data_IF_537362275168
#
_entry.id   IF_537362275168
#
_cell.length_a   1.000
_cell.length_b   1.000
_cell.length_c   1.000
_cell.angle_alpha   90.00
_cell.angle_beta   90.00
_cell.angle_gamma   90.00
#
_symmetry.space_group_name_H-M   'P 1'
#
loop_
_entity.id
_entity.type
_entity.pdbx_description
1 polymer ?
#
# COMPACT_ATOMS: atom_id res chain seq x y z
N UNK A 1 -32.52 21.43 5.50
CA UNK A 1 -31.88 20.18 5.12
C UNK A 1 -30.92 21.04 3.96
N UNK A 2 -29.44 21.50 4.28
CA UNK A 2 -28.60 22.14 3.37
C UNK A 2 -27.76 21.31 2.92
N UNK A 3 -27.68 21.30 1.36
CA UNK A 3 -26.50 20.03 1.15
C UNK A 3 -25.18 20.15 1.33
N UNK A 4 -24.44 19.08 1.79
CA UNK A 4 -23.34 18.79 2.35
C UNK A 4 -22.62 19.53 1.08
N UNK A 5 -21.57 20.18 1.20
CA UNK A 5 -20.53 20.26 0.09
C UNK A 5 -19.40 19.32 0.15
N UNK A 6 -18.97 18.67 -0.71
CA UNK A 6 -18.79 17.89 -1.06
C UNK A 6 -17.27 18.38 -1.51
N UNK A 7 -16.11 18.42 -0.26
CA UNK A 7 -14.99 18.91 -0.77
C UNK A 7 -14.15 17.34 -1.49
N UNK A 8 -13.92 17.74 -2.79
CA UNK A 8 -13.11 17.25 -3.90
C UNK A 8 -12.05 17.54 -3.34
N UNK A 9 -10.95 16.49 -3.15
CA UNK A 9 -9.20 17.10 -2.67
C UNK A 9 -8.62 17.04 -3.87
N UNK A 10 -8.21 17.80 -4.58
CA UNK A 10 -7.68 17.20 -6.15
C UNK A 10 -5.90 16.26 -5.20
N UNK A 11 -5.64 15.34 -6.72
CA UNK A 11 -4.54 14.46 -6.39
C UNK A 11 -3.18 15.53 -5.38
N UNK A 12 -3.34 16.86 -5.85
CA UNK A 12 -2.05 17.58 -5.37
C UNK A 12 -2.45 17.74 -4.40
N UNK A 13 -3.26 18.55 -3.68
CA UNK A 13 -3.60 18.73 -2.54
C UNK A 13 -3.51 17.56 -0.96
N UNK A 14 -3.47 16.18 -1.59
CA UNK A 14 -3.53 14.68 -1.17
C UNK A 14 -2.03 14.64 -0.98
N UNK A 15 -0.91 15.00 -2.09
CA UNK A 15 0.22 14.67 -2.15
C UNK A 15 1.14 15.67 -1.03
N UNK A 16 0.74 16.74 -1.52
CA UNK A 16 1.25 17.66 -0.21
C UNK A 16 1.21 17.59 1.35
N UNK A 17 -0.42 17.27 1.32
CA UNK A 17 -0.80 17.09 3.02
C UNK A 17 0.00 15.86 3.25
N UNK A 18 0.71 14.80 2.58
CA UNK A 18 0.91 13.62 2.82
C UNK A 18 3.28 13.94 3.17
N UNK A 19 3.49 15.19 2.50
CA UNK A 19 4.57 15.17 2.46
C UNK A 19 5.11 15.98 4.11
N UNK A 20 4.52 16.91 3.99
CA UNK A 20 4.23 17.98 5.36
C UNK A 20 4.81 17.36 6.73
N UNK A 21 3.46 15.94 6.75
CA UNK A 21 3.49 15.83 8.10
C UNK A 21 4.95 14.67 8.82
N UNK A 22 5.34 14.63 7.64
CA UNK A 22 6.83 13.22 8.06
C UNK A 22 7.82 13.09 7.44
N UNK A 23 8.20 14.06 6.46
CA UNK A 23 9.32 14.12 5.89
C UNK A 23 9.42 12.73 5.14
N UNK A 24 8.63 12.08 4.86
CA UNK A 24 8.59 11.17 3.64
C UNK A 24 7.27 11.08 2.99
N UNK A 25 7.63 10.24 1.70
CA UNK A 25 6.35 10.12 0.70
C UNK A 25 5.51 9.38 1.17
N UNK A 26 4.25 9.50 0.48
CA UNK A 26 2.71 8.93 0.39
C UNK A 26 1.83 8.81 -0.59
N UNK A 27 2.34 7.79 -1.29
CA UNK A 27 1.31 7.51 -2.29
C UNK A 27 0.18 6.85 -2.38
N UNK A 28 -0.74 7.02 -2.70
CA UNK A 28 -2.58 5.96 -2.81
C UNK A 28 -2.85 6.86 -4.12
N UNK A 29 -3.55 5.58 -4.32
CA UNK A 29 -4.46 5.33 -5.77
C UNK A 29 -5.75 4.99 -5.65
N UNK A 30 -6.85 6.02 -5.81
CA UNK A 30 -8.20 4.57 -6.18
C UNK A 30 -8.10 3.84 -7.46
N UNK A 31 -7.51 2.80 -7.12
CA UNK A 31 -7.14 1.87 -7.87
C UNK A 31 -8.47 1.14 -7.83
N UNK A 32 -9.45 1.39 -7.70
CA UNK A 32 -10.66 0.42 -8.05
C UNK A 32 -11.78 1.66 -7.93
N UNK A 33 -12.51 1.79 -8.71
CA UNK A 33 -13.69 2.85 -9.22
C UNK A 33 -14.81 2.63 -8.08
N UNK A 34 -14.33 3.28 -6.66
CA UNK A 34 -14.85 2.96 -5.38
C UNK A 34 -14.99 4.50 -4.76
N UNK A 35 -16.32 4.74 -4.30
CA UNK A 35 -16.55 5.87 -4.03
C UNK A 35 -15.74 6.79 -3.82
N UNK A 36 -15.75 8.19 -4.24
CA UNK A 36 -15.09 9.43 -3.60
C UNK A 36 -15.55 9.66 -2.06
N UNK A 37 -14.29 9.37 -1.25
CA UNK A 37 -14.13 9.80 -0.30
C UNK A 37 -13.54 10.89 0.07
N UNK A 38 -13.95 11.42 1.58
CA UNK A 38 -13.52 12.97 1.88
C UNK A 38 -12.04 12.77 2.75
N UNK A 39 -11.00 12.47 2.30
CA UNK A 39 -9.40 12.47 3.17
C UNK A 39 -9.51 13.76 3.71
N UNK A 40 -9.02 13.63 5.02
CA UNK A 40 -8.49 14.67 6.37
C UNK A 40 -7.03 15.36 5.53
N UNK A 41 -6.65 16.25 5.50
CA UNK A 41 -5.09 17.07 5.11
C UNK A 41 -4.50 16.77 6.25
N UNK A 42 -4.21 16.49 7.31
CA UNK A 42 -3.08 16.39 8.17
C UNK A 42 -2.97 14.64 8.89
N UNK A 43 -1.73 14.14 8.53
CA UNK A 43 -1.53 12.68 9.29
C UNK A 43 -0.02 13.07 9.52
N UNK A 44 -0.21 12.75 10.61
CA UNK A 44 0.90 12.61 11.62
C UNK A 44 1.61 10.59 11.18
N UNK A 45 2.04 10.64 10.43
CA UNK A 45 2.85 9.34 9.75
C UNK A 45 3.04 8.44 11.32
N UNK A 46 3.41 9.08 12.42
CA UNK A 46 3.86 8.12 13.47
C UNK A 46 2.91 7.43 14.14
N UNK A 47 1.41 8.29 14.07
CA UNK A 47 -0.22 7.99 14.46
C UNK A 47 -0.81 7.68 13.32
N UNK A 48 -0.60 7.01 12.43
CA UNK A 48 -1.33 6.78 10.84
C UNK A 48 -2.51 6.10 11.90
N UNK A 49 -3.91 6.93 11.74
CA UNK A 49 -4.80 6.13 11.59
C UNK A 49 -5.39 5.84 10.03
N UNK A 50 -5.16 4.49 10.05
CA UNK A 50 -5.44 3.54 8.31
C UNK A 50 -6.99 3.83 8.07
N UNK A 51 -7.77 4.39 8.67
CA UNK A 51 -9.37 5.08 8.29
C UNK A 51 -9.09 6.10 7.51
N UNK A 52 -7.85 7.19 7.42
CA UNK A 52 -7.38 8.04 6.49
C UNK A 52 -6.49 7.71 5.36
N UNK A 53 -6.56 6.65 5.07
CA UNK A 53 -5.68 6.37 3.99
C UNK A 53 -5.90 5.65 2.83
N UNK A 54 -5.72 6.26 1.45
CA UNK A 54 -5.95 5.46 0.51
C UNK A 54 -4.31 5.06 -0.18
N UNK A 55 -3.48 4.76 0.47
CA UNK A 55 -1.79 4.79 0.49
C UNK A 55 -1.33 3.44 0.43
N UNK A 56 -0.99 2.57 -0.58
CA UNK A 56 -0.07 1.38 -0.58
C UNK A 56 1.36 1.53 -0.38
N UNK A 57 1.80 3.02 -0.63
CA UNK A 57 3.31 2.88 -0.35
C UNK A 57 3.67 4.66 0.51
N UNK A 58 4.49 3.70 1.48
CA UNK A 58 4.96 4.88 2.51
C UNK A 58 7.06 4.62 2.45
N UNK A 59 7.74 5.91 1.84
CA UNK A 59 8.93 5.80 1.88
C UNK A 59 9.40 6.81 2.71
N UNK A 60 10.52 6.57 3.76
CA UNK A 60 10.64 7.50 4.80
C UNK A 60 11.93 8.29 4.17
N UNK A 61 12.81 8.74 4.91
CA UNK A 61 13.99 9.78 4.31
C UNK A 61 14.53 9.23 4.17
N UNK A 62 15.11 7.86 5.31
CA UNK A 62 16.10 7.11 5.63
C UNK A 62 16.49 6.31 4.25
N UNK A 63 15.11 5.99 3.54
CA UNK A 63 14.77 5.36 2.06
C UNK A 63 14.08 4.10 2.49
N UNK A 64 13.49 3.59 3.66
CA UNK A 64 12.83 2.54 4.04
C UNK A 64 11.22 2.81 3.18
N UNK A 65 11.14 1.53 2.54
CA UNK A 65 9.78 1.30 1.99
C UNK A 65 8.74 0.54 2.92
N UNK A 66 7.67 1.09 2.87
CA UNK A 66 6.11 0.30 3.57
C UNK A 66 5.52 -0.01 2.36
N UNK A 67 5.37 -0.87 2.23
CA UNK A 67 4.22 -1.32 1.52
C UNK A 67 2.93 -2.14 2.26
N UNK A 68 1.80 -1.30 1.79
CA UNK A 68 0.21 -2.38 2.62
C UNK A 68 -0.21 -3.16 1.64
N UNK A 69 -0.53 -4.43 1.86
CA UNK A 69 -1.19 -5.48 1.35
C UNK A 69 -2.65 -5.13 1.92
N UNK A 70 -3.67 -5.05 0.81
CA UNK A 70 -4.60 -4.73 1.10
C UNK A 70 -5.71 -5.72 1.87
N UNK A 71 -5.44 -6.74 1.24
CA UNK A 71 -6.14 -7.93 0.84
C UNK A 71 -6.23 -9.03 2.43
N UNK A 72 -6.76 -9.23 3.27
CA UNK A 72 -6.08 -9.90 4.22
C UNK A 72 -5.72 -11.68 3.85
N UNK A 73 -4.77 -11.68 4.64
CA UNK A 73 -4.27 -13.35 4.78
C UNK A 73 -5.28 -14.26 5.95
N UNK A 74 -4.79 -15.21 5.12
CA UNK A 74 -5.49 -16.13 5.62
C UNK A 74 -4.84 -17.59 5.81
N UNK A 75 -3.48 -17.24 5.44
CA UNK A 75 -2.46 -18.47 5.32
C UNK A 75 -2.11 -18.91 3.76
N UNK A 76 -2.58 -18.16 2.89
CA UNK A 76 -2.44 -18.03 1.03
C UNK A 76 -1.34 -17.11 0.46
N UNK A 77 -0.68 -16.47 1.58
CA UNK A 77 0.47 -15.51 1.16
C UNK A 77 0.40 -14.48 0.56
N UNK A 78 -1.00 -13.93 0.56
CA UNK A 78 -1.11 -12.53 -0.37
C UNK A 78 -0.32 -11.46 0.47
N UNK A 79 -0.53 -11.49 1.58
CA UNK A 79 0.14 -10.54 2.38
C UNK A 79 1.65 -10.55 1.83
N UNK A 80 2.37 -11.12 1.50
CA UNK A 80 4.08 -11.20 0.67
C UNK A 80 3.89 -11.17 -0.66
N UNK A 81 2.69 -11.72 -1.68
CA UNK A 81 2.47 -11.47 -3.26
C UNK A 81 2.42 -10.14 -3.80
N UNK A 82 1.34 -9.12 -2.95
CA UNK A 82 0.76 -8.08 -3.52
C UNK A 82 1.82 -7.48 -3.02
N UNK A 83 2.58 -6.97 -2.29
CA UNK A 83 3.79 -5.93 -2.17
C UNK A 83 4.87 -6.29 -2.61
N UNK A 84 4.81 -7.16 -3.75
CA UNK A 84 6.02 -7.92 -4.40
C UNK A 84 5.44 -7.20 -5.74
N UNK A 85 4.42 -6.88 -6.29
CA UNK A 85 4.18 -6.72 -7.45
C UNK A 85 4.71 -4.59 -7.51
N UNK A 86 4.21 -4.22 -6.54
CA UNK A 86 4.44 -2.91 -6.12
C UNK A 86 6.09 -2.47 -5.93
N UNK A 87 6.58 -3.44 -5.13
CA UNK A 87 8.31 -3.30 -5.23
C UNK A 87 8.91 -4.02 -6.65
N UNK A 88 8.74 -4.52 -7.25
CA UNK A 88 9.05 -4.75 -8.40
C UNK A 88 9.28 -3.80 -9.55
N UNK A 89 7.88 -2.87 -9.69
CA UNK A 89 7.83 -1.89 -10.59
C UNK A 89 8.53 -0.57 -10.19
N UNK A 90 8.43 -0.36 -8.47
CA UNK A 90 9.36 0.43 -7.67
C UNK A 90 10.66 0.45 -7.81
N UNK A 91 11.19 -1.04 -8.54
CA UNK A 91 12.74 -1.27 -8.23
C UNK A 91 13.48 -0.93 -7.20
N UNK A 92 12.63 -1.63 -5.95
CA UNK A 92 13.20 -1.25 -4.75
C UNK A 92 14.23 -2.97 -4.53
N UNK A 93 15.18 -3.16 -3.49
CA UNK A 93 15.90 -3.86 -3.00
C UNK A 93 14.16 -4.69 -1.93
N UNK A 94 13.94 -5.83 -2.33
CA UNK A 94 13.28 -6.57 -1.59
C UNK A 94 13.34 -6.71 -0.14
N UNK A 95 14.64 -6.74 0.41
CA UNK A 95 14.95 -7.08 1.86
C UNK A 95 14.65 -5.39 2.45
N UNK A 96 14.94 -3.98 1.80
CA UNK A 96 14.44 -2.77 2.04
C UNK A 96 13.11 -2.52 2.16
N UNK A 97 11.86 -3.60 1.82
CA UNK A 97 10.60 -3.52 2.10
C UNK A 97 10.20 -4.08 3.45
N UNK A 98 9.12 -3.20 3.82
CA UNK A 98 8.61 -3.14 5.26
C UNK A 98 6.41 -3.56 4.88
N UNK A 99 6.37 -4.71 4.60
CA UNK A 99 5.32 -4.82 4.59
C UNK A 99 4.58 -5.05 5.74
N UNK A 100 3.11 -4.47 5.46
CA UNK A 100 1.89 -4.33 6.37
C UNK A 100 0.93 -4.90 5.68
N UNK A 101 -0.40 -5.24 6.63
CA UNK A 101 -1.08 -5.94 6.55
C UNK A 101 -2.22 -3.99 6.71
N UNK A 102 -2.65 -3.90 5.46
CA UNK A 102 -3.88 -2.73 5.53
C UNK A 102 -5.02 -3.00 6.54
N UNK A 103 -5.87 -2.49 7.42
CA UNK A 103 -6.79 -2.75 8.02
C UNK A 103 -7.92 -2.69 7.04
N UNK A 104 -9.36 -2.94 7.69
CA UNK A 104 -10.31 -3.44 6.84
C UNK A 104 -10.99 -1.76 6.64
N UNK A 105 -10.78 -1.18 5.36
CA UNK A 105 -11.14 0.23 5.21
C UNK A 105 -11.81 -0.12 3.93
N UNK A 106 -13.22 -0.63 3.55
CA UNK A 106 -13.91 -0.92 2.50
C UNK A 106 -14.03 0.68 1.63
N UNK A 107 -14.14 2.05 2.13
CA UNK A 107 -14.18 3.05 1.95
C UNK A 107 -13.00 3.45 1.25
N UNK A 108 -11.43 3.04 0.89
CA UNK A 108 -10.49 3.87 0.67
C UNK A 108 -10.12 2.43 -0.42
N UNK A 109 -10.18 1.08 0.49
CA UNK A 109 -9.99 0.25 -0.39
C UNK A 109 -11.13 -1.09 -0.76
N UNK A 110 -11.38 -1.34 -2.47
CA UNK A 110 -12.09 -1.82 -3.26
C UNK A 110 -11.79 -3.27 -2.85
N UNK A 111 -12.31 -4.34 -2.21
CA UNK A 111 -12.45 -5.83 -3.02
C UNK A 111 -11.20 -6.30 -1.83
N UNK A 112 -10.86 -5.65 -0.74
CA UNK A 112 -10.27 -6.11 0.44
C UNK A 112 -10.48 -7.54 1.01
N UNK A 113 -10.91 -8.46 0.04
CA UNK A 113 -11.97 -9.84 0.19
C UNK A 113 -10.81 -11.09 -0.32
N UNK A 114 -10.69 -12.48 0.90
CA UNK A 114 -9.80 -13.66 0.45
C UNK A 114 -10.90 -14.45 0.16
N UNK A 115 -11.04 -14.74 -1.24
CA UNK A 115 -12.15 -15.63 -1.98
C UNK A 115 -11.85 -15.37 -3.72
N UNK A 116 -12.27 -17.13 -3.86
CA UNK A 116 -12.47 -16.52 -5.54
C UNK A 116 -11.00 -16.67 -6.47
N UNK A 117 -9.90 -16.88 -5.35
CA UNK A 117 -8.89 -16.52 -6.05
C UNK A 117 -8.37 -15.56 -7.45
N UNK A 118 -9.20 -14.32 -6.85
CA UNK A 118 -8.71 -13.03 -6.97
C UNK A 118 -7.88 -11.73 -6.72
N UNK A 119 -7.41 -11.65 -5.34
CA UNK A 119 -6.46 -11.17 -5.12
C UNK A 119 -5.16 -10.53 -6.14
N UNK A 120 -4.59 -11.55 -6.15
CA UNK A 120 -3.46 -11.00 -7.26
C UNK A 120 -4.04 -10.82 -8.63
N UNK A 121 -5.60 -11.66 -9.17
CA UNK A 121 -5.47 -11.27 -10.48
C UNK A 121 -6.25 -9.63 -11.16
N UNK A 122 -6.93 -9.32 -9.99
CA UNK A 122 -7.96 -8.17 -9.99
C UNK A 122 -6.48 -6.97 -9.90
N UNK A 123 -5.70 -7.39 -8.84
CA UNK A 123 -4.06 -6.15 -8.70
C UNK A 123 -3.32 -6.11 -9.40
N UNK A 124 -3.39 -7.07 -10.01
CA UNK A 124 -1.88 -7.39 -10.92
C UNK A 124 -1.44 -5.97 -11.78
N UNK A 125 -2.48 -5.64 -12.97
CA UNK A 125 -2.19 -4.21 -13.57
C UNK A 125 -2.20 -2.84 -12.09
N UNK A 126 -3.22 -2.75 -11.61
CA UNK A 126 -3.25 -1.76 -10.34
C UNK A 126 -2.00 -1.40 -9.68
N UNK A 127 -1.34 -2.49 -8.92
CA UNK A 127 -0.08 -2.52 -8.12
C UNK A 127 0.86 -2.14 -9.03
N UNK A 128 1.02 -2.78 -9.99
CA UNK A 128 2.43 -2.34 -11.39
C UNK A 128 2.34 -0.90 -11.38
N UNK A 129 0.85 0.06 -11.26
CA UNK A 129 0.94 1.35 -12.04
C UNK A 129 1.32 2.34 -10.53
N UNK A 130 0.78 1.83 -9.40
CA UNK A 130 1.02 1.95 -8.34
C UNK A 130 2.32 2.00 -7.89
N UNK A 131 3.57 1.39 -8.13
CA UNK A 131 4.60 0.90 -8.40
C UNK A 131 5.51 1.98 -9.29
N UNK A 132 5.22 2.13 -10.49
CA UNK A 132 5.41 2.42 -11.88
C UNK A 132 5.40 3.95 -11.36
N UNK A 133 4.24 4.48 -10.86
CA UNK A 133 4.02 5.84 -10.80
C UNK A 133 5.07 6.80 -9.54
N UNK A 134 4.80 5.56 -8.70
CA UNK A 134 5.82 6.24 -7.44
C UNK A 134 7.30 6.52 -7.85
N UNK A 135 7.96 4.99 -8.33
CA UNK A 135 8.93 5.49 -9.48
C UNK A 135 9.34 6.82 -10.23
N UNK A 136 8.73 6.95 -10.97
CA UNK A 136 8.65 7.77 -11.99
C UNK A 136 8.56 9.18 -11.10
N UNK A 137 7.55 9.55 -10.10
CA UNK A 137 7.56 10.69 -9.25
C UNK A 137 9.05 10.77 -8.57
N UNK A 138 9.57 9.91 -8.07
CA UNK A 138 10.83 9.95 -7.39
C UNK A 138 12.27 10.14 -8.27
N UNK A 139 12.07 9.62 -9.51
CA UNK A 139 12.85 9.82 -10.71
C UNK A 139 12.42 11.45 -11.50
N UNK A 140 11.59 11.76 -11.28
CA UNK A 140 11.24 13.25 -11.69
C UNK A 140 11.84 14.42 -10.67
N UNK A 141 11.58 14.13 -9.26
CA UNK A 141 11.94 14.55 -8.29
C UNK A 141 14.14 14.54 -8.38
N UNK A 142 14.95 13.74 -8.37
CA UNK A 142 15.98 13.34 -8.67
C UNK A 142 16.45 14.37 -10.22
N UNK A 143 15.62 14.28 -11.15
CA UNK A 143 16.13 14.40 -12.27
C UNK A 143 16.20 16.26 -12.24
N UNK A 144 15.24 17.20 -11.52
CA UNK A 144 15.06 18.08 -11.24
C UNK A 144 15.85 18.96 -10.25
N UNK A 145 16.16 17.69 -9.56
CA UNK A 145 17.40 18.06 -8.64
C UNK A 145 18.45 18.49 -9.20
N UNK A 146 19.30 17.77 -10.02
CA UNK A 146 20.51 17.68 -10.87
C UNK A 146 20.27 18.55 -12.35
N UNK A 147 18.95 19.10 -12.77
CA UNK A 147 19.09 19.83 -13.93
C UNK A 147 19.40 19.11 -15.07
N UNK A 148 18.41 17.88 -14.75
CA UNK A 148 18.80 16.68 -16.20
C UNK A 148 17.11 16.54 -16.51
N UNK A 149 17.30 15.89 -17.63
CA UNK A 149 16.13 15.20 -18.09
C UNK A 149 16.07 14.03 -17.20
N UNK A 150 14.89 13.50 -16.82
CA UNK A 150 14.92 12.39 -16.33
C UNK A 150 14.93 11.09 -16.91
N UNK A 151 14.73 10.50 -18.68
CA UNK A 151 15.15 9.94 -19.33
C UNK A 151 16.48 9.62 -19.25
N UNK A 152 17.83 9.99 -18.67
CA UNK A 152 18.72 10.30 -18.61
C UNK A 152 19.11 9.71 -17.15
N UNK A 153 17.81 9.51 -16.39
CA UNK A 153 18.25 8.57 -14.90
C UNK A 153 17.92 7.19 -15.04
N UNK A 154 18.67 6.31 -14.57
CA UNK A 154 18.42 4.78 -14.13
C UNK A 154 17.69 4.50 -12.35
N UNK A 155 17.43 3.94 -12.57
CA UNK A 155 16.90 2.99 -10.82
C UNK A 155 17.55 1.97 -10.73
N UNK A 156 17.84 1.98 -9.48
CA UNK A 156 18.04 0.31 -9.32
C UNK A 156 18.49 0.29 -7.64
N UNK A 157 17.18 -0.91 -7.60
CA UNK A 157 17.59 -1.17 -5.64
C UNK A 157 17.53 0.34 -4.96
N UNK A 158 16.53 0.88 -5.20
CA UNK A 158 15.93 2.36 -4.77
C UNK A 158 17.00 3.67 -4.89
N UNK A 159 17.87 3.07 -5.57
CA UNK A 159 19.07 4.56 -5.91
C UNK A 159 18.65 4.53 -7.54
N UNK A 160 18.79 6.12 -7.44
CA UNK A 160 18.92 6.84 -9.05
C UNK A 160 19.90 7.00 -9.27
N UNK A 161 20.33 6.80 -10.82
CA UNK A 161 21.54 7.55 -11.03
C UNK A 161 21.88 8.00 -12.35
N UNK A 162 22.26 9.25 -12.24
CA UNK A 162 22.10 10.29 -13.77
C UNK A 162 23.27 9.83 -14.60
N UNK A 163 23.19 10.02 -15.76
CA UNK A 163 23.93 10.17 -16.94
C UNK A 163 25.55 10.48 -16.66
N UNK A 164 25.75 11.26 -15.23
CA UNK A 164 27.19 11.52 -14.98
C UNK A 164 27.39 10.81 -13.62
N UNK A 165 26.66 9.03 -13.41
CA UNK A 165 26.93 8.54 -12.69
C UNK A 165 27.12 9.39 -11.34
N UNK A 166 26.24 10.56 -10.94
CA UNK A 166 25.78 10.78 -9.79
C UNK A 166 24.50 9.90 -8.96
N UNK A 167 24.40 9.99 -7.58
CA UNK A 167 23.48 8.93 -6.99
C UNK A 167 22.30 9.88 -6.13
N UNK A 168 21.31 9.70 -6.17
CA UNK A 168 20.68 10.06 -5.07
C UNK A 168 19.61 8.22 -4.53
N UNK A 169 19.56 8.32 -3.26
CA UNK A 169 18.55 7.50 -2.75
C UNK A 169 17.40 7.87 -2.86
N UNK A 170 15.94 6.75 -2.94
CA UNK A 170 14.69 7.40 -2.42
C UNK A 170 14.29 8.83 -1.47
N UNK A 171 15.41 8.29 -0.21
CA UNK A 171 15.15 9.21 0.83
C UNK A 171 15.65 10.86 0.68
N UNK A 172 16.42 10.57 -0.53
CA UNK A 172 17.14 11.97 -0.43
C UNK A 172 16.23 12.66 -1.43
N UNK A 173 14.95 12.03 -2.11
CA UNK A 173 14.19 13.17 -2.82
C UNK A 173 12.44 12.89 -2.76
N UNK A 174 12.28 12.25 -1.83
CA UNK A 174 10.96 11.66 -1.24
C UNK A 174 9.60 13.04 -1.20
N UNK A 175 10.61 14.00 -0.25
CA UNK A 175 9.75 15.17 -0.43
C UNK A 175 9.68 15.81 -1.07
N UNK A 176 10.27 16.18 -1.95
CA UNK A 176 10.29 16.77 -3.23
C UNK A 176 9.80 16.08 -4.65
N UNK A 177 9.41 14.77 -4.31
CA UNK A 177 8.57 14.17 -5.51
C UNK A 177 7.60 13.78 -4.74
N UNK A 178 7.22 14.01 -3.23
CA UNK A 178 5.49 14.10 -3.14
C UNK A 178 5.19 15.61 -3.60
N UNK A 179 6.09 16.39 -4.15
CA UNK A 179 5.11 17.89 -4.30
C UNK A 179 4.56 18.33 -5.89
N UNK A 180 5.40 16.99 -6.75
CA UNK A 180 5.25 16.68 -8.20
C UNK A 180 3.54 16.39 -8.37
N UNK A 181 3.35 16.44 -9.85
CA UNK A 181 2.11 16.30 -10.10
C UNK A 181 2.02 14.25 -10.72
N UNK A 182 1.01 13.73 -10.23
CA UNK A 182 0.83 12.55 -10.61
C UNK A 182 0.85 12.24 -11.97
N UNK A 183 1.99 11.34 -12.59
CA UNK A 183 1.55 10.71 -13.80
C UNK A 183 0.85 10.51 -14.45
N UNK A 184 0.12 10.94 -15.47
CA UNK A 184 -1.45 10.61 -15.93
C UNK A 184 -1.06 8.97 -16.44
N UNK A 185 -0.21 9.00 -17.38
CA UNK A 185 0.50 7.48 -17.93
C UNK A 185 2.29 7.30 -17.52
N UNK A 186 2.28 5.59 -17.34
CA UNK A 186 3.77 5.48 -17.08
C UNK A 186 4.04 4.05 -17.25
N UNK A 187 5.26 3.71 -17.65
CA UNK A 187 5.56 2.76 -18.34
C UNK A 187 5.93 1.79 -18.01
N UNK A 188 5.30 0.48 -17.94
CA UNK A 188 5.56 -0.97 -16.65
C UNK A 188 7.10 -1.61 -17.31
N UNK A 189 7.43 -2.20 -16.14
CA UNK A 189 9.21 -2.73 -16.34
C UNK A 189 8.52 -4.07 -17.27
N UNK A 190 9.55 -4.08 -18.03
CA UNK A 190 9.07 -5.53 -19.00
C UNK A 190 9.32 -6.82 -18.21
N UNK A 191 8.23 -7.98 -18.08
CA UNK A 191 8.36 -9.30 -17.84
C UNK A 191 9.59 -10.36 -17.33
N UNK A 192 10.45 -9.58 -18.55
CA UNK A 192 12.17 -10.01 -18.91
C UNK A 192 12.73 -9.73 -17.85
N UNK A 193 12.59 -8.21 -17.36
CA UNK A 193 13.52 -7.74 -16.55
C UNK A 193 13.11 -7.77 -14.74
N UNK A 194 12.10 -8.36 -14.63
CA UNK A 194 11.40 -9.03 -13.08
C UNK A 194 12.95 -9.25 -12.53
N UNK A 195 13.25 -8.74 -11.54
CA UNK A 195 14.10 -8.98 -10.25
C UNK A 195 13.79 -9.40 -8.92
N UNK A 196 12.06 -9.65 -8.62
CA UNK A 196 11.69 -9.89 -7.54
C UNK A 196 10.52 -11.05 -7.91
N UNK A 197 9.77 -10.79 -8.97
CA UNK A 197 8.28 -11.63 -8.96
C UNK A 197 9.28 -12.54 -9.77
N UNK A 198 8.98 -13.80 -9.92
CA UNK A 198 9.32 -14.75 -9.88
C UNK A 198 10.69 -15.47 -9.34
N UNK A 199 10.81 -15.22 -8.27
CA UNK A 199 11.79 -15.62 -7.42
C UNK A 199 11.63 -15.87 -6.02
N UNK A 200 12.12 -16.53 -5.61
CA UNK A 200 11.73 -17.51 -4.11
C UNK A 200 11.63 -16.93 -3.29
N UNK A 201 10.54 -15.53 -2.72
CA UNK A 201 10.38 -15.11 -1.60
C UNK A 201 9.71 -15.77 -0.72
N UNK A 202 10.22 -15.72 0.96
CA UNK A 202 9.62 -15.86 2.22
C UNK A 202 8.56 -15.20 2.22
N UNK A 203 7.13 -16.07 3.15
CA UNK A 203 6.56 -15.01 4.08
C UNK A 203 6.92 -14.37 4.77
N UNK A 204 6.25 -13.05 4.86
CA UNK A 204 7.01 -11.86 5.57
C UNK A 204 7.07 -11.90 6.97
N UNK A 205 5.47 -12.88 7.36
CA UNK A 205 5.17 -13.09 8.70
C UNK A 205 5.88 -14.70 9.33
N UNK A 206 7.09 -15.38 8.50
CA UNK A 206 7.40 -16.51 8.66
C UNK A 206 7.82 -16.88 10.08
N UNK A 207 8.36 -15.96 10.74
CA UNK A 207 8.53 -15.72 12.14
C UNK A 207 7.69 -16.07 13.62
N UNK A 208 6.53 -15.17 12.90
CA UNK A 208 5.51 -14.85 13.48
C UNK A 208 4.76 -16.66 13.80
N UNK A 209 4.79 -16.70 12.15
CA UNK A 209 3.95 -18.40 12.15
C UNK A 209 4.77 -19.39 13.31
N UNK A 210 6.02 -19.64 12.74
CA UNK A 210 6.61 -20.77 13.03
C UNK A 210 7.32 -20.09 15.00
N UNK A 211 6.35 -19.34 15.54
CA UNK A 211 7.09 -19.01 17.08
C UNK A 211 5.23 -18.81 17.59
N UNK A 212 4.15 -19.26 16.72
CA UNK A 212 3.37 -19.01 17.27
C UNK A 212 2.70 -17.62 17.89
N UNK A 213 3.22 -16.45 17.48
CA UNK A 213 3.17 -15.01 17.45
C UNK A 213 1.58 -14.78 17.11
N UNK A 214 1.06 -14.14 18.10
CA UNK A 214 -0.26 -13.68 17.51
C UNK A 214 -0.71 -12.93 16.10
N UNK A 215 -1.44 -13.76 15.40
CA UNK A 215 -1.08 -13.23 13.74
C UNK A 215 -2.52 -13.03 13.14
N UNK A 216 -3.51 -13.62 13.33
CA UNK A 216 -5.02 -14.07 13.04
C UNK A 216 -5.90 -13.49 13.78
N UNK A 217 -7.01 -13.00 13.11
CA UNK A 217 -8.69 -12.47 13.74
C UNK A 217 -8.41 -13.30 14.90
N UNK A 218 -8.54 -14.76 14.86
CA UNK A 218 -8.71 -15.25 16.39
C UNK A 218 -7.68 -15.44 17.61
N UNK A 219 -6.64 -14.62 17.48
CA UNK A 219 -5.67 -14.25 18.31
C UNK A 219 -5.57 -12.69 18.82
N UNK A 220 -6.64 -12.10 17.84
CA UNK A 220 -6.88 -10.62 18.65
C UNK A 220 -7.87 -10.62 19.58
N UNK A 221 -7.38 -10.15 20.89
CA UNK A 221 -7.71 -9.60 22.46
C UNK A 221 -7.62 -8.31 22.48
N UNK A 222 -8.63 -7.31 23.01
CA UNK A 222 -8.42 -6.41 23.19
C UNK A 222 -9.07 -6.28 25.23
N UNK A 223 -8.89 -5.23 25.72
CA UNK A 223 -9.16 -5.39 27.38
C UNK A 223 -10.88 -5.30 26.94
N UNK A 224 -11.23 -6.00 28.11
CA UNK A 224 -12.99 -6.31 28.65
C UNK A 224 -13.70 -6.94 27.02
N UNK A 225 -13.00 -7.43 26.36
CA UNK A 225 -13.26 -7.92 24.98
C UNK A 225 -14.76 -9.58 25.37
N UNK A 226 -15.44 -8.89 25.03
CA UNK A 226 -16.74 -10.06 24.96
C UNK A 226 -16.11 -11.01 23.72
N UNK A 227 -16.82 -12.48 24.23
CA UNK A 227 -16.78 -13.67 23.62
C UNK A 227 -18.43 -13.96 23.36
N UNK A 228 -18.44 -14.16 21.89
CA UNK A 228 -19.83 -14.62 21.46
C UNK A 228 -19.80 -16.38 20.73
N UNK A 229 -20.79 -16.83 20.91
CA UNK A 229 -20.39 -18.11 20.18
C UNK A 229 -21.96 -17.84 18.87
N UNK A 230 -22.10 -18.63 17.88
CA UNK A 230 -23.11 -19.09 17.09
C UNK A 230 -23.81 -20.33 17.60
N UNK A 231 -24.72 -20.14 18.20
CA UNK A 231 -25.68 -22.07 18.15
C UNK A 231 -26.45 -21.80 16.72
N UNK A 232 -26.16 -22.81 15.79
CA UNK A 232 -27.22 -22.98 15.28
C UNK A 232 -28.06 -24.41 15.66
N UNK A 233 -29.53 -24.32 14.28
CA UNK A 233 -29.88 -25.82 14.70
C UNK A 233 -29.31 -26.57 13.83
N UNK A 234 -29.60 -27.98 14.22
CA UNK A 234 -29.12 -28.97 13.41
C UNK A 234 -29.66 -29.45 12.16
N UNK A 235 -30.19 -28.88 11.67
CA UNK A 235 -31.08 -29.06 10.72
C UNK A 235 -31.50 -27.94 9.64
N UNK A 236 -31.50 -27.65 8.77
CA UNK A 236 -32.23 -27.25 7.71
C UNK A 236 -33.81 -26.82 8.17
N UNK A 237 -34.27 -25.34 8.06
CA UNK A 237 -35.87 -25.28 7.91
C UNK A 237 -35.97 -24.86 9.39
N UNK A 238 -35.25 -25.24 10.19
CA UNK A 238 -35.57 -25.04 12.24
C UNK A 238 -35.81 -23.53 12.02
N UNK A 239 -36.19 -22.91 13.21
CA UNK A 239 -36.59 -21.34 13.66
C UNK A 239 -36.16 -21.96 14.90
N UNK A 240 -35.69 -20.26 15.60
CA UNK A 240 -35.63 -20.23 16.97
C UNK A 240 -37.06 -20.00 17.41
N UNK A 241 -37.09 -20.65 18.58
CA UNK A 241 -38.24 -21.06 19.38
C UNK A 241 -38.21 -20.08 20.46
N UNK A 242 -36.99 -20.53 21.40
CA UNK A 242 -36.75 -19.77 22.43
C UNK A 242 -35.79 -19.26 22.83
N UNK A 243 -35.05 -18.81 23.56
CA UNK A 243 -33.58 -18.77 23.75
C UNK A 243 -33.53 -18.14 25.84
N UNK A 244 -33.14 -18.23 26.56
CA UNK A 244 -32.64 -17.62 27.86
C UNK A 244 -31.60 -16.50 27.69
N UNK A 245 -31.37 -15.26 27.96
CA UNK A 245 -30.50 -14.18 27.61
C UNK A 245 -30.04 -14.16 28.50
#
# INVERSE_FOLDING_TARGET
>A
MTPSKKMTFSRRAFLKSSALASGGMIIGFNLFNACKSDVKPSIDLSQLNYNDFNAFIKISPEGKVTIFSTNPEIGQNVKTSMPMIIAEELDVAWDDVYVKQAPLDTENFSGQVAGGSQSIRRSWQPLRETGATAKQMLVNAAAAKWGVDASECTVKEGIITNAKGETLGYGDVVSEAAALEVPEEVTLKDVKDFTIIGKGKGNVDIDRIITGKPLFGLDYKVPDMLYAAVLRPPAFGQVLDTYDA
#
